data_IF_342379406747
#
_entry.id   IF_342379406747
#
_cell.length_a   1.000
_cell.length_b   1.000
_cell.length_c   1.000
_cell.angle_alpha   90.00
_cell.angle_beta   90.00
_cell.angle_gamma   90.00
#
_symmetry.space_group_name_H-M   'P 1'
#
loop_
_entity.id
_entity.type
_entity.pdbx_description
1 polymer ?
#
# COMPACT_ATOMS: atom_id res chain seq x y z
N UNK A 1 -5.95 14.85 8.81
CA UNK A 1 -7.40 15.59 9.32
C UNK A 1 -6.93 17.05 8.70
N UNK A 2 -5.83 17.74 8.45
CA UNK A 2 -5.62 19.22 7.95
C UNK A 2 -5.06 19.06 6.88
N UNK A 3 -5.19 17.94 6.09
CA UNK A 3 -5.01 18.51 4.48
C UNK A 3 -5.92 19.29 3.70
N UNK A 4 -7.03 19.39 3.85
CA UNK A 4 -7.75 19.79 3.48
C UNK A 4 -8.22 21.24 4.07
N UNK A 5 -7.83 21.54 5.42
CA UNK A 5 -7.82 22.90 6.36
C UNK A 5 -6.62 23.61 5.21
N UNK A 6 -5.43 22.85 5.05
CA UNK A 6 -4.60 23.55 4.96
C UNK A 6 -4.55 24.12 3.21
N UNK A 7 -4.93 23.07 3.43
CA UNK A 7 -5.17 23.27 1.00
C UNK A 7 -6.26 24.65 0.87
N UNK A 8 -7.43 24.63 1.75
CA UNK A 8 -8.40 26.02 1.99
C UNK A 8 -7.48 27.22 1.91
N UNK A 9 -6.79 27.16 3.21
CA UNK A 9 -6.17 28.31 3.58
C UNK A 9 -5.23 28.98 2.54
N UNK A 10 -4.79 27.83 2.15
CA UNK A 10 -3.67 28.32 0.84
C UNK A 10 -3.92 29.05 0.26
N UNK A 11 -5.11 28.39 -0.59
CA UNK A 11 -5.91 28.78 -1.49
C UNK A 11 -7.31 30.10 -1.15
N UNK A 12 -7.02 30.73 0.00
CA UNK A 12 -8.09 31.54 0.33
C UNK A 12 -9.76 31.02 0.02
N UNK A 13 -9.99 29.85 0.29
CA UNK A 13 -10.99 29.23 -0.07
C UNK A 13 -11.74 29.27 1.39
N UNK A 14 -12.95 29.76 1.77
CA UNK A 14 -13.89 29.82 3.06
C UNK A 14 -14.81 28.50 3.22
N UNK A 15 -14.32 27.18 3.35
CA UNK A 15 -14.96 25.98 3.48
C UNK A 15 -14.45 25.32 4.64
N UNK A 16 -15.19 24.77 4.80
CA UNK A 16 -14.83 23.96 6.17
C UNK A 16 -14.18 22.43 5.79
N UNK A 17 -12.99 22.81 5.72
CA UNK A 17 -11.93 21.41 5.42
C UNK A 17 -11.81 20.24 5.97
N UNK A 18 -12.55 20.29 6.84
CA UNK A 18 -12.22 19.05 8.07
C UNK A 18 -13.63 17.91 7.42
N UNK A 19 -15.00 18.91 7.30
CA UNK A 19 -16.11 18.20 6.53
C UNK A 19 -15.72 17.86 5.15
N UNK A 20 -15.08 17.83 4.75
CA UNK A 20 -14.36 18.07 3.00
C UNK A 20 -13.49 16.83 3.33
N UNK A 21 -12.80 16.76 4.50
CA UNK A 21 -11.66 15.43 5.04
C UNK A 21 -12.86 14.27 5.03
N UNK A 22 -13.55 14.24 6.04
CA UNK A 22 -14.75 13.64 6.17
C UNK A 22 -15.37 12.80 5.17
N UNK A 23 -16.03 13.71 4.30
CA UNK A 23 -16.36 13.45 3.39
C UNK A 23 -15.49 12.37 2.21
N UNK A 24 -14.25 13.01 1.96
CA UNK A 24 -13.63 12.54 1.46
C UNK A 24 -13.23 10.33 1.35
N UNK A 25 -12.69 10.89 3.05
CA UNK A 25 -12.29 9.37 3.65
C UNK A 25 -13.65 8.37 3.35
N UNK A 26 -14.93 9.06 3.59
CA UNK A 26 -16.17 7.90 3.79
C UNK A 26 -16.17 7.62 2.24
N UNK A 27 -16.57 8.26 1.07
CA UNK A 27 -16.20 8.08 -0.37
C UNK A 27 -14.92 7.26 -0.61
N UNK A 28 -13.73 7.41 -0.69
CA UNK A 28 -12.61 6.66 -0.37
C UNK A 28 -12.94 4.85 0.04
N UNK A 29 -13.50 5.07 1.07
CA UNK A 29 -13.88 4.01 1.76
C UNK A 29 -14.77 2.87 1.58
N UNK A 30 -15.90 3.53 0.38
CA UNK A 30 -16.93 3.26 -0.31
C UNK A 30 -16.76 2.67 -1.76
N UNK A 31 -15.91 3.56 -2.29
CA UNK A 31 -15.58 3.55 -3.80
C UNK A 31 -14.26 2.21 -3.89
N UNK A 32 -14.44 1.09 -3.37
CA UNK A 32 -13.61 0.14 -3.60
C UNK A 32 -13.70 -0.95 -4.89
N UNK A 33 -12.44 -0.04 -5.80
CA UNK A 33 -12.26 -0.66 -7.00
C UNK A 33 -11.43 -1.88 -7.15
N UNK A 34 -11.35 -3.51 -7.53
CA UNK A 34 -9.96 -3.83 -8.27
C UNK A 34 -9.63 -3.47 -9.51
N UNK A 35 -7.92 -3.45 -9.20
CA UNK A 35 -7.34 -3.05 -10.45
C UNK A 35 -7.16 -4.80 -10.98
N UNK A 36 -7.09 -4.61 -12.61
CA UNK A 36 -7.24 -5.98 -13.52
C UNK A 36 -6.16 -6.83 -12.78
N UNK A 37 -6.49 -7.96 -12.96
CA UNK A 37 -5.93 -9.44 -12.58
C UNK A 37 -6.14 -9.54 -11.08
N UNK A 38 -6.67 -8.52 -10.42
CA UNK A 38 -5.99 -8.40 -8.71
C UNK A 38 -6.61 -10.00 -7.83
N UNK A 39 -7.73 -10.16 -8.17
CA UNK A 39 -8.17 -11.67 -7.54
C UNK A 39 -7.57 -12.34 -8.12
N UNK A 40 -7.23 -12.68 -9.26
CA UNK A 40 -6.14 -13.99 -10.12
C UNK A 40 -5.58 -14.04 -9.44
N UNK A 41 -4.27 -13.04 -9.22
CA UNK A 41 -2.78 -12.70 -8.72
C UNK A 41 -3.03 -13.18 -7.40
N UNK A 42 -4.16 -12.65 -6.56
CA UNK A 42 -4.13 -13.09 -5.08
C UNK A 42 -4.43 -14.53 -4.33
N UNK A 43 -5.43 -14.68 -5.51
CA UNK A 43 -5.71 -16.59 -5.30
C UNK A 43 -4.05 -17.25 -5.61
N UNK A 44 -3.44 -16.86 -6.79
CA UNK A 44 -2.40 -17.70 -7.06
C UNK A 44 -1.06 -17.14 -6.09
N UNK A 45 -0.59 -16.31 -5.52
CA UNK A 45 0.16 -15.96 -4.41
C UNK A 45 -0.22 -16.51 -3.35
N UNK A 46 -1.37 -16.16 -2.67
CA UNK A 46 -1.63 -16.87 -1.57
C UNK A 46 -1.66 -18.61 -0.93
N UNK A 47 -1.47 -19.07 -2.13
CA UNK A 47 -1.35 -21.00 -2.20
C UNK A 47 0.47 -20.84 -1.75
N UNK A 48 1.43 -19.97 -2.34
CA UNK A 48 2.54 -20.10 -2.21
C UNK A 48 3.46 -19.32 -1.03
N UNK A 49 2.72 -18.22 -0.57
CA UNK A 49 3.11 -17.40 0.19
C UNK A 49 2.22 -16.93 0.71
N UNK A 50 3.21 -16.50 2.46
CA UNK A 50 2.34 -15.53 3.26
C UNK A 50 2.22 -14.15 2.67
N UNK A 51 0.86 -13.42 2.21
CA UNK A 51 0.76 -12.31 2.32
C UNK A 51 0.52 -11.70 3.23
N UNK A 52 1.06 -10.12 3.13
CA UNK A 52 0.58 -8.99 4.33
C UNK A 52 0.20 -7.36 2.97
N UNK A 53 -0.77 -6.95 3.80
CA UNK A 53 -0.80 -5.36 3.58
C UNK A 53 0.08 -4.17 4.11
N UNK A 54 0.90 -3.65 3.66
CA UNK A 54 1.55 -2.54 4.25
C UNK A 54 1.01 -1.02 3.10
N UNK A 55 0.16 -0.34 4.27
CA UNK A 55 -0.32 0.56 3.35
C UNK A 55 -0.26 2.20 4.36
N UNK A 56 -0.28 3.06 3.61
CA UNK A 56 -0.10 4.87 4.25
C UNK A 56 -1.71 5.07 4.20
N UNK A 57 -2.34 4.78 5.13
CA UNK A 57 -3.89 5.64 4.88
C UNK A 57 -4.43 5.36 6.31
N UNK A 58 -5.37 5.71 6.14
CA UNK A 58 -6.89 5.68 7.25
C UNK A 58 -6.99 4.38 8.42
N UNK A 59 -7.18 3.93 8.79
CA UNK A 59 -7.50 2.28 9.46
C UNK A 59 -8.84 2.18 8.92
N UNK A 60 -9.84 2.82 8.82
CA UNK A 60 -11.19 2.61 9.07
C UNK A 60 -11.67 2.48 7.40
N UNK A 61 -11.14 3.60 6.96
CA UNK A 61 -10.85 3.36 5.39
C UNK A 61 -10.44 2.03 4.47
N UNK A 62 -9.07 1.35 4.92
CA UNK A 62 -8.60 0.82 4.59
C UNK A 62 -8.50 -0.51 4.73
N UNK A 63 -9.53 -0.69 6.24
CA UNK A 63 -10.36 -1.76 6.58
C UNK A 63 -11.53 -1.98 5.84
N UNK A 64 -12.41 -1.24 5.88
CA UNK A 64 -13.65 -1.55 5.39
C UNK A 64 -13.31 -1.43 3.66
N UNK A 65 -12.86 -0.82 2.89
CA UNK A 65 -12.07 -0.98 1.13
C UNK A 65 -11.74 -3.14 1.23
N UNK A 66 -10.97 -3.43 2.24
CA UNK A 66 -10.74 -5.19 2.17
C UNK A 66 -11.74 -5.74 2.42
N UNK A 67 -12.56 -5.60 3.15
CA UNK A 67 -13.78 -5.78 3.91
C UNK A 67 -14.71 -5.87 2.25
N UNK A 68 -15.30 -4.84 2.07
CA UNK A 68 -16.04 -4.83 0.77
C UNK A 68 -15.52 -5.35 -0.65
N UNK A 69 -14.21 -5.36 -0.34
CA UNK A 69 -13.69 -6.51 -1.73
C UNK A 69 -13.47 -7.97 -1.27
N UNK A 70 -13.74 -8.45 -0.60
CA UNK A 70 -13.91 -9.53 0.52
C UNK A 70 -12.52 -10.28 0.13
N UNK A 71 -11.41 -9.24 0.47
CA UNK A 71 -9.41 -9.15 0.29
C UNK A 71 -8.97 -9.65 1.71
N UNK A 72 -9.64 -9.55 2.42
CA UNK A 72 -9.17 -10.62 4.09
C UNK A 72 -8.80 -11.81 4.09
N UNK A 73 -9.44 -12.20 3.31
CA UNK A 73 -9.03 -13.93 3.32
C UNK A 73 -7.83 -14.34 2.79
N UNK A 74 -7.18 -13.31 1.82
CA UNK A 74 -5.61 -14.11 1.06
C UNK A 74 -4.61 -13.38 1.92
N UNK A 75 -4.81 -12.67 2.96
CA UNK A 75 -3.95 -11.61 3.94
C UNK A 75 -3.39 -12.20 5.17
N UNK A 76 -2.40 -12.43 5.54
CA UNK A 76 -2.15 -13.12 7.00
C UNK A 76 -1.99 -11.79 7.93
N UNK A 77 -2.07 -10.53 7.60
CA UNK A 77 -2.24 -9.35 8.60
C UNK A 77 -1.93 -7.76 7.71
N UNK A 78 -2.58 -7.21 7.86
CA UNK A 78 -2.28 -5.70 7.73
C UNK A 78 -2.07 -4.70 8.40
N UNK A 79 -0.85 -4.23 7.93
CA UNK A 79 -0.14 -3.02 8.71
C UNK A 79 -0.19 -1.70 8.51
N UNK A 80 -1.03 -1.01 9.29
CA UNK A 80 -1.56 0.49 8.62
C UNK A 80 -0.79 1.29 9.11
N UNK A 81 -0.30 2.55 8.65
CA UNK A 81 0.45 3.58 9.35
C UNK A 81 -0.29 4.20 10.20
N UNK A 82 -1.32 4.54 9.91
CA UNK A 82 -2.41 5.12 11.30
C UNK A 82 -1.98 4.91 12.74
N UNK A 83 -2.55 3.23 12.65
CA UNK A 83 -1.90 2.01 13.72
C UNK A 83 -0.59 2.15 14.63
N UNK A 84 0.15 2.29 13.47
CA UNK A 84 1.50 2.21 13.89
C UNK A 84 2.32 3.50 14.21
N UNK A 85 2.12 4.43 13.70
CA UNK A 85 2.28 5.94 13.93
C UNK A 85 3.64 6.78 13.02
N UNK A 86 4.51 5.29 11.80
CA UNK A 86 5.16 5.43 11.31
C UNK A 86 4.61 5.44 10.06
N UNK A 87 5.43 5.76 9.05
CA UNK A 87 4.47 5.95 7.34
C UNK A 87 5.44 5.40 6.58
N UNK A 88 5.54 4.61 5.56
CA UNK A 88 6.88 4.46 4.36
C UNK A 88 6.65 5.74 3.80
N UNK A 89 7.86 5.90 3.36
CA UNK A 89 8.92 5.03 3.51
C UNK A 89 9.84 5.54 4.78
N UNK A 90 9.94 4.95 5.63
CA UNK A 90 10.62 5.08 7.33
C UNK A 90 10.71 3.74 7.57
N UNK A 91 12.20 4.34 8.08
CA UNK A 91 12.17 2.37 8.53
C UNK A 91 11.51 1.82 9.35
N UNK A 92 11.23 2.74 10.12
CA UNK A 92 10.25 2.38 11.94
C UNK A 92 9.00 1.66 11.19
N UNK A 93 8.63 1.68 10.26
CA UNK A 93 7.31 1.46 9.94
C UNK A 93 7.83 -0.04 9.39
N UNK A 94 8.40 -0.80 8.49
CA UNK A 94 9.18 -1.66 8.09
C UNK A 94 9.58 -2.35 9.52
N UNK A 95 10.09 -2.14 10.11
CA UNK A 95 10.70 -2.89 11.42
C UNK A 95 9.31 -2.87 12.43
N UNK A 96 8.50 -2.16 12.34
CA UNK A 96 7.15 -2.93 12.79
C UNK A 96 6.80 -3.68 11.96
N UNK A 97 6.62 -3.95 11.18
CA UNK A 97 6.15 -5.03 10.25
C UNK A 97 7.20 -6.26 10.35
N UNK A 98 7.99 -5.86 10.79
CA UNK A 98 9.22 -7.13 10.46
C UNK A 98 9.14 -7.66 12.00
N UNK A 99 8.76 -7.34 13.13
CA UNK A 99 8.51 -7.65 14.13
C UNK A 99 7.27 -8.59 14.88
N UNK A 100 6.29 -8.15 13.38
CA UNK A 100 5.32 -8.82 14.02
C UNK A 100 5.19 -10.33 13.02
N UNK A 101 5.50 -10.47 11.87
CA UNK A 101 5.74 -11.44 11.09
C UNK A 101 6.28 -12.38 11.42
N UNK A 102 5.74 -13.91 11.98
CA UNK A 102 7.04 -14.68 12.60
C UNK A 102 7.66 -15.34 10.91
N UNK A 103 8.65 -15.49 11.77
CA UNK A 103 9.51 -16.65 11.03
C UNK A 103 10.61 -15.59 9.67
N UNK A 104 10.45 -14.19 10.00
CA UNK A 104 10.58 -13.08 9.04
C UNK A 104 11.94 -13.07 8.66
N UNK A 105 12.48 -13.10 6.90
CA UNK A 105 13.62 -13.54 6.52
C UNK A 105 13.32 -12.68 5.24
N UNK A 106 14.51 -11.57 5.60
CA UNK A 106 14.54 -10.13 4.29
C UNK A 106 14.87 -10.88 3.09
N UNK A 107 15.75 -11.48 3.42
CA UNK A 107 16.19 -12.25 1.74
C UNK A 107 14.84 -13.43 0.88
N UNK A 108 14.02 -13.17 2.04
CA UNK A 108 12.79 -13.93 0.92
C UNK A 108 11.26 -12.60 1.14
N UNK A 109 11.58 -11.68 1.03
CA UNK A 109 10.83 -10.16 1.55
C UNK A 109 10.73 -9.67 0.21
N UNK A 110 9.65 -9.22 -0.25
CA UNK A 110 9.52 -8.63 -1.29
C UNK A 110 8.18 -7.98 -1.43
N UNK A 111 8.80 -6.28 -1.45
CA UNK A 111 7.19 -5.36 -1.50
C UNK A 111 6.86 -5.39 -3.10
N UNK A 112 5.58 -5.39 -3.24
CA UNK A 112 5.14 -4.76 -4.70
C UNK A 112 4.02 -3.73 -4.48
N UNK A 113 4.58 -2.90 -5.10
CA UNK A 113 3.40 -1.48 -4.39
C UNK A 113 3.76 -0.73 -6.01
N UNK A 114 3.05 0.12 -6.02
CA UNK A 114 2.83 1.39 -7.52
C UNK A 114 3.82 3.04 -6.87
N UNK A 115 3.98 3.36 -6.02
CA UNK A 115 4.83 4.67 -5.33
C UNK A 115 6.23 4.43 -5.22
N UNK A 116 6.94 5.02 -5.69
CA UNK A 116 8.57 5.28 -5.99
C UNK A 116 8.62 5.71 -5.05
N UNK A 117 8.17 6.99 -4.02
CA UNK A 117 8.74 7.41 -3.03
C UNK A 117 8.13 6.81 -1.58
N UNK A 118 7.18 6.20 -1.37
CA UNK A 118 6.52 5.26 -0.23
C UNK A 118 6.84 3.53 -0.54
N UNK A 119 6.28 3.25 -1.61
CA UNK A 119 6.67 1.51 -1.48
C UNK A 119 8.25 1.37 -1.96
N UNK A 120 8.96 1.52 -3.36
CA UNK A 120 9.72 1.17 -3.62
C UNK A 120 11.09 1.82 -2.72
N UNK A 121 10.79 2.78 -2.25
CA UNK A 121 11.90 3.82 -0.98
C UNK A 121 12.30 3.36 -0.21
N UNK A 122 11.18 2.79 0.70
CA UNK A 122 10.25 1.96 1.81
C UNK A 122 11.16 0.64 1.55
N UNK A 123 11.00 -0.23 0.27
CA UNK A 123 11.87 -1.32 0.27
C UNK A 123 13.41 -1.66 0.27
N UNK A 124 13.98 -0.24 -0.35
CA UNK A 124 15.35 -0.05 -0.11
C UNK A 124 15.53 0.27 1.01
N UNK A 125 15.15 1.09 2.16
CA UNK A 125 15.21 1.53 2.81
C UNK A 125 15.25 0.25 3.77
N UNK A 126 14.53 -0.58 3.97
CA UNK A 126 14.28 -1.85 4.46
C UNK A 126 15.12 -3.11 4.04
N UNK A 127 15.33 -2.64 3.01
CA UNK A 127 16.98 -3.87 2.60
C UNK A 127 16.39 -5.09 2.13
N UNK A 128 14.84 -4.93 1.44
CA UNK A 128 14.19 -5.93 0.87
C UNK A 128 13.62 -6.09 -0.62
N UNK A 129 13.85 -7.32 -1.39
CA UNK A 129 13.50 -7.31 -2.99
C UNK A 129 11.94 -6.18 -3.01
N UNK A 130 11.81 -5.33 -4.41
CA UNK A 130 11.30 -4.39 -4.98
C UNK A 130 10.50 -4.51 -6.00
N UNK A 131 8.94 -4.59 -5.99
CA UNK A 131 8.17 -4.53 -7.44
C UNK A 131 7.54 -3.75 -7.49
N UNK A 132 7.94 -2.71 -8.46
CA UNK A 132 7.35 -1.60 -9.20
C UNK A 132 6.17 -1.93 -9.95
N UNK A 133 4.84 -1.88 -9.38
CA UNK A 133 3.77 -1.68 -10.46
C UNK A 133 3.68 -0.58 -11.20
N UNK A 134 3.95 -0.15 -12.50
CA UNK A 134 4.13 0.65 -13.39
C UNK A 134 3.02 0.21 -14.85
N UNK A 135 1.68 0.50 -14.71
CA UNK A 135 1.49 0.17 -15.78
C UNK A 135 1.19 1.62 -16.54
N UNK A 136 1.56 2.31 -16.13
CA UNK A 136 1.90 3.96 -16.89
C UNK A 136 2.89 3.93 -17.79
N UNK A 137 4.36 2.92 -17.74
CA UNK A 137 5.62 3.14 -17.98
C UNK A 137 6.29 4.45 -17.75
N UNK A 138 5.82 4.77 -16.99
CA UNK A 138 6.57 5.48 -16.36
C UNK A 138 8.49 5.40 -15.81
N UNK A 139 9.15 6.15 -16.00
CA UNK A 139 10.30 6.20 -16.00
C UNK A 139 10.91 6.08 -13.78
N UNK A 140 11.19 5.48 -14.41
CA UNK A 140 11.72 4.91 -12.78
C UNK A 140 13.66 6.10 -12.36
N UNK A 141 13.26 7.11 -11.62
CA UNK A 141 14.05 7.44 -10.59
C UNK A 141 15.31 6.90 -9.18
N UNK A 142 14.82 6.23 -9.26
CA UNK A 142 15.43 5.03 -8.54
C UNK A 142 16.03 3.67 -8.62
N UNK A 143 16.63 2.91 -8.17
CA UNK A 143 16.87 1.77 -8.39
C UNK A 143 16.02 0.72 -8.20
N UNK A 144 15.10 -0.29 -8.85
CA UNK A 144 14.30 -1.16 -8.44
C UNK A 144 14.56 -2.54 -9.37
N UNK A 145 14.54 -3.68 -8.02
CA UNK A 145 14.93 -4.99 -8.52
C UNK A 145 14.03 -5.56 -9.95
N UNK A 146 12.79 -5.44 -9.55
CA UNK A 146 11.39 -5.78 -10.54
C UNK A 146 10.66 -4.40 -11.19
N UNK A 147 10.47 -4.44 -12.35
CA UNK A 147 9.28 -3.96 -12.96
C UNK A 147 8.00 -4.32 -13.62
N UNK A 148 6.95 -4.49 -13.08
CA UNK A 148 5.43 -5.15 -13.53
C UNK A 148 5.06 -4.23 -14.24
N UNK A 149 3.88 -4.31 -15.47
CA UNK A 149 3.14 -3.33 -16.17
C UNK A 149 1.44 -4.06 -15.78
N UNK A 150 1.24 -5.55 -15.57
CA UNK A 150 -0.22 -5.88 -15.45
C UNK A 150 0.58 -6.56 -14.33
N UNK A 151 -0.49 -6.93 -13.29
CA UNK A 151 -0.26 -7.82 -12.09
C UNK A 151 -0.16 -9.52 -12.77
N UNK A 152 -0.51 -9.71 -13.12
CA UNK A 152 -0.79 -11.11 -14.38
C UNK A 152 1.26 -11.42 -14.26
N UNK A 153 2.09 -10.52 -14.68
CA UNK A 153 3.45 -10.95 -14.90
C UNK A 153 3.97 -11.44 -13.60
N UNK A 154 3.61 -11.46 -12.89
CA UNK A 154 3.80 -11.95 -11.05
C UNK A 154 4.17 -13.51 -11.31
N UNK A 155 3.04 -14.34 -11.96
CA UNK A 155 2.70 -15.37 -11.86
C UNK A 155 3.98 -16.35 -12.85
N UNK A 156 4.65 -14.86 -13.92
CA UNK A 156 5.72 -16.22 -14.51
C UNK A 156 7.11 -15.60 -13.50
N UNK A 157 7.07 -14.71 -12.46
CA UNK A 157 8.20 -14.13 -11.57
C UNK A 157 8.62 -14.79 -10.58
N UNK A 158 7.35 -14.82 -9.61
CA UNK A 158 7.15 -16.12 -8.21
C UNK A 158 6.47 -17.10 -8.86
#
# INVERSE_FOLDING_TARGET
YTRFVKLFNKLGINENGVAFEDEYQWNLGHGAYLIKHAIEILEYLSKKYDLYVVTNGVASTQYNRLKLLDLNKYFKDIFISEEIGYQKPKIEFFDYCFRHIEHFDKDKALIIGDSLTSDMQGGINAQIDTCWYNPQHDKASIKIDYIIHDLKELENML
#
